data_IF_088983169591
#
_entry.id   IF_088983169591
#
_cell.length_a   1.000
_cell.length_b   1.000
_cell.length_c   1.000
_cell.angle_alpha   90.00
_cell.angle_beta   90.00
_cell.angle_gamma   90.00
#
_symmetry.space_group_name_H-M   'P 1'
#
loop_
_entity.id
_entity.type
_entity.pdbx_description
1 polymer ?
#
# COMPACT_ATOMS: atom_id res chain seq x y z
N UNK A 1 -1.43 2.79 19.95
CA UNK A 1 -0.92 3.09 21.08
C UNK A 1 -1.12 3.62 22.00
N UNK A 2 -0.86 2.87 23.40
CA UNK A 2 -1.99 3.54 24.59
C UNK A 2 -1.85 5.05 24.87
N UNK A 3 -0.63 5.77 24.69
CA UNK A 3 0.25 6.94 24.99
C UNK A 3 -0.39 7.33 23.87
N UNK A 4 -0.50 7.71 22.66
CA UNK A 4 -1.13 8.15 21.73
C UNK A 4 -2.66 8.50 22.17
N UNK A 5 -3.66 7.47 22.61
CA UNK A 5 -5.05 7.49 23.00
C UNK A 5 -4.83 8.00 24.30
N UNK A 6 -4.22 8.52 25.26
CA UNK A 6 -4.17 9.56 26.24
C UNK A 6 -3.98 11.26 25.78
N UNK A 7 -3.45 11.33 24.46
CA UNK A 7 -3.68 12.60 24.12
C UNK A 7 -4.70 13.07 24.17
N UNK A 8 -5.01 14.44 24.69
CA UNK A 8 -5.69 15.43 25.63
C UNK A 8 -6.32 15.56 23.48
N UNK A 9 -6.03 15.86 22.86
CA UNK A 9 -6.61 16.43 21.10
C UNK A 9 -7.12 14.96 20.82
N UNK A 10 -6.94 13.70 21.13
CA UNK A 10 -7.85 12.29 20.68
C UNK A 10 -9.10 12.04 21.95
N UNK A 11 -9.26 12.91 23.29
CA UNK A 11 -10.21 12.55 23.83
C UNK A 11 -11.70 12.74 22.97
N UNK A 12 -11.66 13.73 22.36
CA UNK A 12 -13.03 13.74 22.01
C UNK A 12 -13.76 13.62 21.04
N UNK A 13 -12.70 12.37 21.02
CA UNK A 13 -13.16 11.05 19.58
C UNK A 13 -13.34 9.89 20.56
N UNK A 14 -12.38 9.74 21.28
CA UNK A 14 -12.34 8.45 22.07
C UNK A 14 -13.52 8.71 22.59
N UNK A 15 -14.31 9.64 23.51
CA UNK A 15 -15.51 9.43 24.49
C UNK A 15 -16.48 9.46 24.11
N UNK A 16 -16.55 9.31 22.35
CA UNK A 16 -17.65 10.14 21.51
C UNK A 16 -17.89 8.29 21.31
N UNK A 17 -16.90 7.62 20.44
CA UNK A 17 -16.80 6.02 20.59
C UNK A 17 -16.98 5.17 21.24
N UNK A 18 -16.24 5.50 22.24
CA UNK A 18 -15.98 4.62 23.58
C UNK A 18 -14.41 3.97 23.01
N UNK A 19 -13.98 3.82 21.95
CA UNK A 19 -13.23 3.17 21.27
C UNK A 19 -12.07 4.39 20.18
N UNK A 20 -10.91 3.46 19.96
CA UNK A 20 -10.23 4.58 19.22
C UNK A 20 -10.06 3.75 17.71
N UNK A 21 -10.44 4.41 17.09
CA UNK A 21 -10.33 3.79 15.67
C UNK A 21 -8.98 3.99 14.44
N UNK A 22 -8.78 3.38 14.11
CA UNK A 22 -7.11 4.09 13.64
C UNK A 22 -7.01 3.23 11.88
N UNK A 23 -6.30 4.06 11.34
CA UNK A 23 -5.74 2.97 10.26
C UNK A 23 -4.36 3.43 9.76
N UNK A 24 -3.29 2.93 10.02
CA UNK A 24 -1.86 2.70 10.05
C UNK A 24 -1.54 2.83 8.42
N UNK A 25 -0.55 3.81 8.13
CA UNK A 25 -0.25 3.49 6.64
C UNK A 25 1.07 3.92 7.11
N UNK A 26 2.12 2.85 6.98
CA UNK A 26 3.33 2.33 7.54
C UNK A 26 4.44 2.01 5.94
N UNK A 27 4.59 3.53 5.57
CA UNK A 27 5.07 3.74 4.25
C UNK A 27 6.77 3.13 4.73
N UNK A 28 7.22 1.99 4.36
CA UNK A 28 8.78 1.94 4.83
C UNK A 28 9.44 1.86 3.44
N UNK A 29 10.47 1.21 4.29
CA UNK A 29 11.68 1.22 2.82
C UNK A 29 11.37 0.20 1.61
N UNK A 30 10.91 -0.94 2.04
CA UNK A 30 10.53 -2.47 1.20
C UNK A 30 9.19 -2.34 0.80
N UNK A 31 8.29 -2.17 1.57
CA UNK A 31 6.78 -2.01 1.36
C UNK A 31 6.21 -0.78 1.97
N UNK A 32 4.28 -1.13 1.34
CA UNK A 32 3.50 0.02 2.06
C UNK A 32 2.71 -1.07 2.64
N UNK A 33 2.72 -0.82 3.63
CA UNK A 33 1.55 -1.57 4.59
C UNK A 33 -0.01 -0.56 5.49
N UNK A 34 -0.71 -1.16 5.01
CA UNK A 34 -2.12 -0.59 5.52
C UNK A 34 -2.52 -1.34 6.70
N UNK A 35 -2.66 -0.61 7.70
CA UNK A 35 -4.24 -1.37 8.66
C UNK A 35 -5.26 -0.55 9.42
N UNK A 36 -6.24 -0.99 9.16
CA UNK A 36 -7.29 -0.34 9.87
C UNK A 36 -8.04 -1.22 10.87
N UNK A 37 -8.03 -0.89 11.99
CA UNK A 37 -8.55 -1.43 13.27
C UNK A 37 -8.83 -0.45 14.39
N UNK A 38 -9.56 -1.10 15.59
CA UNK A 38 -9.86 -0.41 16.88
C UNK A 38 -9.11 -0.68 18.08
N UNK A 39 -8.78 0.49 18.83
CA UNK A 39 -8.45 0.34 20.43
C UNK A 39 -9.21 0.22 21.46
N UNK A 40 -10.14 -0.65 21.80
CA UNK A 40 -11.13 -0.55 22.61
C UNK A 40 -11.13 -1.35 24.21
N UNK A 41 -11.72 -1.33 24.90
CA UNK A 41 -11.93 -2.02 26.08
C UNK A 41 -11.96 -3.56 25.54
N UNK A 42 -11.65 -4.48 26.20
CA UNK A 42 -11.39 -6.16 26.49
C UNK A 42 -13.34 -5.89 26.32
N UNK A 43 -13.80 -7.44 25.87
CA UNK A 43 -14.92 -8.23 26.68
C UNK A 43 -14.82 -8.80 27.93
N UNK A 44 -15.96 -9.11 28.25
CA UNK A 44 -15.65 -9.81 30.33
C UNK A 44 -14.79 -11.37 29.60
N UNK A 45 -15.13 -12.12 28.07
CA UNK A 45 -14.69 -13.38 27.49
C UNK A 45 -13.27 -13.14 27.17
N UNK A 46 -13.01 -12.02 26.59
CA UNK A 46 -11.61 -11.53 26.45
C UNK A 46 -10.48 -11.94 27.22
N UNK A 47 -11.05 -11.33 28.59
CA UNK A 47 -10.97 -10.52 29.38
C UNK A 47 -10.27 -11.59 30.28
N UNK A 48 -11.50 -12.93 30.65
CA UNK A 48 -10.92 -13.72 31.11
C UNK A 48 -9.77 -15.03 30.44
N UNK A 49 -9.98 -14.81 28.85
CA UNK A 49 -8.76 -15.67 28.22
C UNK A 49 -7.43 -15.36 28.47
N UNK A 50 -7.62 -13.66 27.97
CA UNK A 50 -5.97 -13.14 27.80
C UNK A 50 -5.26 -12.29 29.06
N UNK A 51 -6.72 -11.86 30.41
CA UNK A 51 -5.95 -11.27 31.54
C UNK A 51 -5.79 -10.03 30.89
N UNK A 52 -5.95 -9.39 29.69
CA UNK A 52 -6.21 -8.13 29.12
C UNK A 52 -7.59 -7.05 29.71
N UNK A 53 -7.31 -5.86 29.65
CA UNK A 53 -8.31 -5.13 29.37
C UNK A 53 -8.75 -4.45 28.09
N UNK A 54 -7.80 -4.00 27.23
CA UNK A 54 -7.98 -3.59 26.51
C UNK A 54 -7.34 -4.95 25.25
N UNK A 55 -8.13 -4.33 23.92
CA UNK A 55 -7.83 -5.13 22.49
C UNK A 55 -7.57 -4.23 21.55
N UNK A 56 -6.42 -4.32 20.84
CA UNK A 56 -6.30 -3.97 19.52
C UNK A 56 -7.05 -5.03 18.68
N UNK A 57 -8.28 -4.34 17.76
CA UNK A 57 -8.82 -5.43 16.89
C UNK A 57 -8.65 -4.75 15.87
N UNK A 58 -7.68 -5.60 14.87
CA UNK A 58 -7.95 -5.48 12.75
C UNK A 58 -8.87 -5.69 12.31
N UNK A 59 -9.07 -5.19 11.68
CA UNK A 59 -10.25 -5.23 10.67
C UNK A 59 -10.04 -5.06 8.97
N UNK A 60 -9.44 -4.64 8.67
CA UNK A 60 -8.94 -5.04 7.71
C UNK A 60 -7.31 -4.66 7.52
N UNK A 61 -6.49 -5.82 6.57
CA UNK A 61 -5.01 -4.83 6.09
C UNK A 61 -4.89 -5.34 4.91
N UNK A 62 -3.94 -4.47 3.65
CA UNK A 62 -3.92 -4.27 3.00
C UNK A 62 -2.36 -3.43 2.47
N UNK A 63 -1.94 -3.68 1.34
CA UNK A 63 -0.40 -3.19 1.11
C UNK A 63 -0.27 -3.20 -0.38
N UNK A 64 1.47 -2.64 -0.28
CA UNK A 64 2.11 -2.88 -1.76
C UNK A 64 3.30 -3.41 -1.29
N UNK A 65 4.18 -4.91 -1.51
CA UNK A 65 5.27 -5.33 -1.90
C UNK A 65 6.25 -4.43 -2.45
N UNK A 66 5.74 -3.92 -3.18
CA UNK A 66 6.85 -3.06 -4.18
C UNK A 66 6.74 -1.60 -4.73
N UNK A 67 5.82 -1.21 -3.36
CA UNK A 67 5.64 0.28 -2.96
C UNK A 67 6.58 0.61 -1.57
N UNK A 68 7.86 0.79 -1.73
CA UNK A 68 8.71 1.14 -0.58
C UNK A 68 10.06 2.01 -1.35
N UNK A 69 10.22 3.14 -0.56
CA UNK A 69 11.20 4.04 -0.40
C UNK A 69 12.47 3.66 -0.52
N UNK A 70 13.19 2.48 -0.78
CA UNK A 70 14.15 1.45 -1.32
C UNK A 70 13.75 1.26 -2.77
N UNK A 71 12.38 0.99 -3.14
CA UNK A 71 12.48 1.18 -4.67
C UNK A 71 11.67 2.60 -5.51
N UNK A 72 11.62 3.32 -4.66
CA UNK A 72 11.37 4.66 -5.10
C UNK A 72 12.64 5.17 -5.34
N UNK A 73 13.82 4.71 -4.54
CA UNK A 73 15.23 5.21 -4.87
C UNK A 73 15.92 4.50 -5.87
N UNK A 74 15.66 3.30 -6.20
CA UNK A 74 15.81 2.36 -6.97
C UNK A 74 15.27 2.83 -8.39
N UNK A 75 14.48 3.46 -8.45
CA UNK A 75 13.37 3.86 -9.97
C UNK A 75 13.90 5.05 -10.28
N UNK A 76 14.24 5.67 -9.01
CA UNK A 76 15.10 7.20 -9.39
C UNK A 76 16.06 7.57 -10.07
N UNK A 77 17.17 6.22 -9.68
CA UNK A 77 18.97 5.55 -10.08
C UNK A 77 18.25 5.61 -11.27
N UNK A 78 17.63 4.66 -11.64
CA UNK A 78 16.90 3.78 -12.77
C UNK A 78 16.65 5.43 -14.03
N UNK A 79 15.88 6.29 -13.66
CA UNK A 79 15.44 7.08 -14.37
C UNK A 79 16.42 7.85 -15.09
N UNK A 80 17.15 8.22 -13.89
CA UNK A 80 18.38 9.15 -13.90
C UNK A 80 19.37 8.45 -14.90
N UNK A 81 19.25 7.10 -14.85
CA UNK A 81 20.34 6.20 -16.09
C UNK A 81 19.58 6.01 -17.29
N UNK A 82 18.65 6.72 -17.64
CA UNK A 82 17.11 5.94 -18.47
C UNK A 82 16.77 7.84 -19.33
N UNK A 83 17.50 8.60 -18.78
CA UNK A 83 16.83 10.06 -18.94
C UNK A 83 17.48 10.33 -20.37
N UNK A 84 17.00 11.07 -21.20
CA UNK A 84 17.73 11.19 -22.66
C UNK A 84 18.44 12.03 -23.00
N UNK A 85 19.08 12.91 -22.24
CA UNK A 85 20.78 13.46 -22.23
C UNK A 85 21.92 12.41 -21.25
N UNK A 86 21.32 11.46 -20.66
CA UNK A 86 22.14 10.81 -20.08
C UNK A 86 22.42 9.59 -20.74
N UNK A 87 21.90 8.51 -21.26
CA UNK A 87 21.66 7.47 -21.85
C UNK A 87 22.55 6.78 -22.72
N UNK A 88 22.88 8.21 -23.84
CA UNK A 88 23.27 7.86 -25.31
C UNK A 88 25.07 7.79 -24.32
N UNK A 89 25.48 8.68 -23.56
CA UNK A 89 26.86 8.96 -23.25
C UNK A 89 26.60 7.29 -21.87
N UNK A 90 25.43 6.69 -21.49
CA UNK A 90 25.77 5.03 -20.73
C UNK A 90 26.31 3.79 -21.83
N UNK A 91 25.01 4.41 -22.91
CA UNK A 91 25.28 2.90 -23.36
C UNK A 91 26.69 3.24 -24.54
N UNK A 92 27.01 4.24 -25.14
CA UNK A 92 28.22 4.33 -25.56
C UNK A 92 29.22 3.96 -24.73
N UNK A 93 29.39 4.14 -23.61
CA UNK A 93 30.59 3.63 -22.86
C UNK A 93 30.16 2.31 -22.03
N UNK A 94 29.11 1.55 -22.16
CA UNK A 94 29.00 0.45 -21.89
C UNK A 94 28.84 0.11 -20.31
N UNK A 95 28.05 1.44 -19.81
CA UNK A 95 27.90 1.20 -18.18
C UNK A 95 26.51 0.89 -18.05
N UNK A 96 26.39 -0.37 -17.53
CA UNK A 96 25.37 -1.48 -17.07
C UNK A 96 24.36 -0.48 -15.65
N UNK A 97 23.27 -1.03 -15.94
CA UNK A 97 22.13 -0.66 -14.71
C UNK A 97 21.59 -1.61 -14.19
N UNK A 98 21.44 -1.81 -12.92
CA UNK A 98 20.16 -2.80 -12.44
C UNK A 98 18.89 -2.41 -12.58
N UNK A 99 18.03 -2.87 -13.45
CA UNK A 99 16.82 -2.37 -13.05
C UNK A 99 16.13 -2.80 -12.35
N UNK A 100 14.97 -1.52 -11.43
CA UNK A 100 14.21 -1.97 -10.62
C UNK A 100 13.47 -2.88 -11.04
N UNK A 101 12.83 -4.15 -10.25
CA UNK A 101 11.72 -5.02 -10.45
C UNK A 101 10.28 -4.35 -10.98
N UNK A 102 9.65 -3.39 -9.82
CA UNK A 102 8.98 -2.50 -10.31
C UNK A 102 8.65 -1.97 -12.27
N UNK A 103 9.99 -1.77 -12.67
CA UNK A 103 9.71 -1.21 -13.91
C UNK A 103 10.13 -2.44 -14.57
N UNK A 104 9.09 -2.84 -15.55
CA UNK A 104 8.60 -4.44 -16.83
C UNK A 104 10.15 -3.98 -17.26
N UNK A 105 10.55 -5.38 -18.36
CA UNK A 105 11.12 -5.29 -19.05
C UNK A 105 11.11 -4.68 -20.13
N UNK A 106 12.12 -3.95 -20.86
CA UNK A 106 12.32 -3.47 -22.19
C UNK A 106 12.95 -4.48 -22.94
N UNK A 107 11.98 -5.02 -24.13
CA UNK A 107 12.54 -5.79 -25.13
C UNK A 107 12.80 -5.01 -26.50
N UNK A 108 12.80 -3.85 -26.13
CA UNK A 108 13.18 -3.38 -28.06
C UNK A 108 13.98 -2.41 -27.60
N UNK A 109 15.11 -2.35 -26.19
CA UNK A 109 16.02 -0.96 -26.25
C UNK A 109 17.22 -2.02 -26.95
N UNK A 110 18.04 -0.92 -27.39
CA UNK A 110 19.02 -1.09 -28.69
C UNK A 110 20.20 -1.76 -27.54
N UNK A 111 20.79 -1.60 -26.38
CA UNK A 111 21.37 -2.58 -25.53
C UNK A 111 20.77 -3.34 -24.42
N UNK A 112 20.16 -4.52 -24.84
CA UNK A 112 19.34 -4.89 -23.41
C UNK A 112 20.46 -5.85 -22.61
N UNK A 113 21.65 -6.28 -23.32
CA UNK A 113 22.55 -6.82 -22.17
C UNK A 113 23.12 -5.91 -20.74
N UNK A 114 22.80 -4.61 -21.41
CA UNK A 114 22.99 -3.44 -20.54
C UNK A 114 22.64 -3.58 -19.01
N UNK A 115 21.14 -4.08 -18.79
CA UNK A 115 20.00 -4.33 -18.50
C UNK A 115 19.98 -5.44 -17.83
N UNK A 116 20.81 -7.08 -17.58
CA UNK A 116 20.73 -7.91 -17.42
C UNK A 116 21.52 -7.66 -15.71
N UNK A 117 21.24 -8.40 -14.79
CA UNK A 117 21.64 -8.22 -13.53
C UNK A 117 23.26 -8.84 -13.42
N UNK A 118 23.84 -7.45 -13.11
CA UNK A 118 25.41 -7.94 -13.25
C UNK A 118 25.73 -6.83 -11.75
N UNK A 119 27.62 -7.44 -11.05
CA UNK A 119 28.15 -6.60 -10.37
C UNK A 119 28.64 -4.99 -10.93
N UNK A 120 28.87 -5.04 -12.10
CA UNK A 120 28.73 -3.44 -12.20
C UNK A 120 27.68 -2.91 -12.02
N UNK A 121 26.49 -3.38 -12.46
CA UNK A 121 25.00 -2.55 -12.35
C UNK A 121 24.95 -2.44 -11.23
N UNK A 122 25.17 -3.14 -10.09
CA UNK A 122 24.54 -3.33 -8.95
C UNK A 122 25.72 -2.18 -8.21
N UNK A 123 26.68 -1.86 -8.61
CA UNK A 123 28.00 -0.99 -8.00
C UNK A 123 27.41 0.63 -8.71
N UNK A 124 26.85 0.39 -9.71
CA UNK A 124 26.47 1.74 -10.35
C UNK A 124 25.42 2.52 -9.79
N UNK A 125 24.25 1.51 -10.11
CA UNK A 125 23.32 1.55 -8.69
C UNK A 125 23.52 2.44 -7.67
N UNK A 126 24.35 1.77 -6.96
CA UNK A 126 24.77 2.64 -5.06
C UNK A 126 25.27 4.33 -5.54
N UNK A 127 26.18 3.79 -6.79
CA UNK A 127 27.44 5.24 -6.81
C UNK A 127 26.01 6.08 -6.98
N UNK A 128 25.57 5.92 -8.39
CA UNK A 128 24.35 7.12 -8.62
C UNK A 128 23.58 7.21 -7.02
N UNK A 129 22.98 6.72 -6.94
CA UNK A 129 22.37 7.07 -5.74
C UNK A 129 22.87 8.18 -4.67
N UNK A 130 24.60 8.17 -4.08
CA UNK A 130 24.72 8.44 -3.38
C UNK A 130 25.71 9.81 -3.66
N UNK A 131 25.87 9.79 -4.97
CA UNK A 131 26.80 11.00 -5.70
C UNK A 131 25.76 12.03 -5.88
N UNK A 132 24.53 11.56 -6.35
CA UNK A 132 23.44 12.50 -6.54
C UNK A 132 22.96 12.73 -5.46
N UNK A 133 22.77 12.04 -4.50
CA UNK A 133 22.06 12.15 -3.11
C UNK A 133 20.41 12.45 -3.10
N UNK A 134 19.71 11.33 -4.05
CA UNK A 134 19.02 10.86 -4.16
C UNK A 134 17.57 10.78 -3.68
N UNK A 135 18.14 10.07 -2.07
CA UNK A 135 17.91 10.04 -1.00
C UNK A 135 16.81 11.49 -0.59
N UNK A 136 17.93 12.00 -0.70
CA UNK A 136 16.95 13.30 0.02
C UNK A 136 15.59 13.83 -1.01
N UNK A 137 15.92 13.54 -2.52
CA UNK A 137 14.69 14.21 -3.46
C UNK A 137 13.70 13.63 -2.99
N UNK A 138 13.58 12.41 -2.39
CA UNK A 138 12.12 11.90 -1.88
C UNK A 138 11.51 12.31 -0.92
N UNK A 139 11.86 13.06 -0.20
CA UNK A 139 11.70 14.04 1.47
C UNK A 139 11.21 15.39 0.82
N UNK A 140 12.09 16.21 -0.26
CA UNK A 140 11.22 17.40 -0.22
C UNK A 140 11.20 18.04 -1.82
N UNK A 141 10.16 18.32 -2.41
CA UNK A 141 10.02 18.91 -3.66
C UNK A 141 11.24 20.09 -3.97
N UNK A 142 11.34 20.71 -3.15
CA UNK A 142 12.92 21.33 -3.32
C UNK A 142 13.87 21.03 -3.30
N UNK A 143 14.26 19.62 -2.61
CA UNK A 143 15.72 18.63 -3.28
C UNK A 143 15.93 18.23 -4.38
N UNK A 144 16.85 19.57 -4.83
CA UNK A 144 17.31 18.44 -6.25
C UNK A 144 18.46 17.84 -6.50
N UNK A 145 18.47 16.58 -7.54
CA UNK A 145 19.61 16.02 -7.43
C UNK A 145 20.84 16.65 -7.21
N UNK A 146 21.84 16.57 -6.72
CA UNK A 146 23.13 17.58 -6.70
C UNK A 146 23.81 17.22 -8.09
N UNK A 147 24.43 18.78 -8.20
CA UNK A 147 25.54 18.62 -9.65
C UNK A 147 26.65 17.96 -9.10
N UNK A 148 27.02 17.14 -10.55
CA UNK A 148 28.29 16.97 -10.00
C UNK A 148 28.66 17.05 -11.33
N UNK A 149 30.26 17.20 -11.58
CA UNK A 149 30.70 17.72 -13.24
C UNK A 149 31.48 16.28 -13.77
N UNK A 150 31.55 15.70 -12.51
CA UNK A 150 31.77 13.78 -13.69
C UNK A 150 31.36 12.79 -12.28
N UNK A 151 31.12 11.71 -12.93
CA UNK A 151 31.05 10.71 -12.08
C UNK A 151 31.50 9.39 -12.76
N UNK A 152 32.29 8.60 -11.79
CA UNK A 152 33.20 7.75 -12.29
C UNK A 152 31.98 5.84 -12.32
N UNK A 153 31.90 5.32 -13.20
CA UNK A 153 31.03 4.50 -13.18
C UNK A 153 31.94 3.08 -13.25
N UNK A 154 31.00 2.02 -13.35
CA UNK A 154 31.54 0.72 -13.63
C UNK A 154 31.40 0.34 -15.06
N UNK A 155 31.90 -0.36 -15.80
CA UNK A 155 32.11 -1.24 -17.11
C UNK A 155 31.43 -2.32 -16.85
N UNK A 156 30.60 -3.58 -17.76
CA UNK A 156 30.61 -4.95 -17.61
C UNK A 156 31.65 -5.23 -17.66
N UNK A 157 32.95 -4.93 -18.76
CA UNK A 157 34.84 -5.98 -18.05
C UNK A 157 35.37 -5.10 -16.72
N UNK A 158 34.51 -5.12 -15.96
CA UNK A 158 35.30 -4.44 -14.46
C UNK A 158 36.23 -3.19 -14.46
N UNK A 159 36.46 -2.83 -15.83
CA UNK A 159 36.76 -1.11 -16.16
C UNK A 159 36.27 -0.27 -15.36
N UNK A 160 36.64 1.38 -15.09
CA UNK A 160 35.64 2.41 -14.80
C UNK A 160 35.93 3.77 -15.86
N UNK A 161 34.95 4.03 -16.16
CA UNK A 161 34.86 5.21 -16.95
C UNK A 161 34.00 6.28 -16.76
N UNK A 162 34.40 7.71 -16.64
CA UNK A 162 34.27 9.16 -16.11
C UNK A 162 33.04 9.05 -17.31
N UNK A 163 31.57 10.06 -16.53
CA UNK A 163 30.39 10.08 -17.34
C UNK A 163 30.72 11.54 -16.97
N UNK A 164 30.29 12.34 -17.80
CA UNK A 164 29.98 13.62 -18.10
C UNK A 164 28.46 14.58 -17.99
N UNK A 165 27.71 13.39 -18.45
CA UNK A 165 26.05 14.02 -19.20
C UNK A 165 25.71 14.06 -17.82
N UNK A 166 25.94 13.52 -16.49
CA UNK A 166 24.80 13.58 -15.64
C UNK A 166 24.73 15.35 -14.87
N UNK A 167 25.87 16.06 -15.52
CA UNK A 167 25.19 17.46 -14.93
C UNK A 167 24.78 18.23 -15.89
N UNK A 168 24.53 17.82 -17.15
CA UNK A 168 23.11 18.32 -18.20
C UNK A 168 21.95 17.93 -17.81
N UNK A 169 21.47 19.21 -17.99
CA UNK A 169 19.39 19.17 -17.77
C UNK A 169 19.18 18.81 -16.71
N UNK A 170 19.66 18.89 -15.47
CA UNK A 170 19.22 18.42 -14.20
C UNK A 170 17.88 19.46 -13.87
N UNK A 171 17.50 20.10 -14.39
CA UNK A 171 16.04 20.77 -13.78
C UNK A 171 14.90 19.69 -14.58
N UNK A 172 15.46 19.25 -15.61
CA UNK A 172 14.67 18.16 -16.65
C UNK A 172 14.30 16.77 -15.69
N UNK A 173 15.66 16.76 -15.60
CA UNK A 173 15.89 15.23 -14.36
C UNK A 173 14.88 15.80 -13.56
N UNK A 174 14.88 16.51 -12.30
CA UNK A 174 13.96 16.99 -11.40
C UNK A 174 12.62 16.73 -11.71
N UNK A 175 12.41 17.56 -12.59
CA UNK A 175 10.92 17.68 -12.95
C UNK A 175 10.52 16.25 -13.09
N UNK A 176 11.24 15.38 -13.87
CA UNK A 176 10.61 13.53 -13.96
C UNK A 176 10.91 12.73 -12.33
N UNK A 177 11.73 12.91 -12.16
CA UNK A 177 11.94 12.29 -10.46
C UNK A 177 10.69 12.65 -9.67
N UNK A 178 10.34 14.14 -9.95
CA UNK A 178 9.01 14.25 -8.89
C UNK A 178 7.73 14.17 -9.26
N UNK A 179 7.79 13.92 -10.77
CA UNK A 179 6.95 13.43 -11.32
C UNK A 179 6.67 12.11 -10.90
N UNK A 180 7.32 10.87 -11.14
CA UNK A 180 7.56 9.74 -10.73
C UNK A 180 7.16 9.63 -9.44
N UNK A 181 7.72 10.19 -8.45
CA UNK A 181 7.40 10.44 -7.07
C UNK A 181 6.04 10.29 -6.42
N UNK A 182 5.38 11.83 -7.40
CA UNK A 182 3.66 11.78 -7.10
C UNK A 182 2.78 10.95 -7.56
N UNK A 183 3.47 10.32 -8.52
CA UNK A 183 2.56 9.48 -9.65
C UNK A 183 2.68 7.83 -8.35
N UNK A 184 3.46 7.38 -8.08
CA UNK A 184 3.82 6.51 -7.61
C UNK A 184 3.23 6.25 -5.80
N UNK A 185 3.27 7.39 -5.24
CA UNK A 185 3.24 8.04 -3.37
C UNK A 185 1.56 8.08 -3.62
N UNK A 186 0.68 8.62 -4.56
CA UNK A 186 -0.06 8.55 -5.22
C UNK A 186 -1.39 7.50 -5.35
N UNK A 187 -0.17 6.41 -5.93
CA UNK A 187 -0.84 4.71 -5.61
C UNK A 187 -1.33 4.22 -4.20
N UNK A 188 -0.15 4.63 -3.29
CA UNK A 188 0.00 4.07 -1.73
C UNK A 188 -1.18 4.99 -1.47
N UNK A 189 -1.70 6.48 -1.31
CA UNK A 189 -2.65 7.05 -0.82
C UNK A 189 -4.07 7.00 -1.26
N UNK A 190 -4.17 6.49 -2.39
CA UNK A 190 -5.30 5.91 -3.60
C UNK A 190 -5.49 4.62 -2.96
N UNK A 191 -5.21 3.52 -2.46
CA UNK A 191 -5.39 2.07 -2.12
C UNK A 191 -5.64 2.70 -0.31
N UNK A 192 -4.81 3.23 0.60
CA UNK A 192 -5.60 4.20 1.84
C UNK A 192 -6.96 4.51 2.07
N UNK A 193 -7.10 5.42 0.60
CA UNK A 193 -8.72 6.09 0.68
C UNK A 193 -9.51 4.83 0.31
N UNK A 194 -9.38 3.89 -0.39
CA UNK A 194 -9.95 2.96 -0.87
C UNK A 194 -10.53 2.03 0.39
N UNK A 195 -9.44 1.28 1.36
CA UNK A 195 -9.68 0.82 2.37
C UNK A 195 -10.01 1.50 3.72
N UNK A 196 -10.08 3.07 3.49
CA UNK A 196 -11.00 3.54 4.55
C UNK A 196 -12.35 3.69 4.35
N UNK A 197 -12.90 3.83 2.97
CA UNK A 197 -14.20 3.72 2.59
C UNK A 197 -14.72 2.45 2.44
N UNK A 198 -13.82 1.53 2.43
CA UNK A 198 -14.43 0.24 2.39
C UNK A 198 -14.66 -0.67 3.68
N UNK A 199 -13.31 -0.34 4.62
CA UNK A 199 -13.32 -0.79 5.99
C UNK A 199 -14.91 -0.11 7.00
N UNK A 200 -15.42 -1.38 7.45
CA UNK A 200 -16.59 -1.35 8.03
C UNK A 200 -16.76 -0.67 9.70
N UNK A 201 -16.24 0.75 9.50
CA UNK A 201 -16.26 1.41 10.73
C UNK A 201 -17.44 1.86 11.92
N UNK A 202 -18.75 1.18 11.37
CA UNK A 202 -19.85 1.52 11.98
C UNK A 202 -20.98 2.08 11.28
N UNK A 203 -21.57 2.90 12.03
CA UNK A 203 -22.61 3.90 11.23
C UNK A 203 -22.89 5.07 10.03
N UNK A 204 -21.51 5.09 9.99
CA UNK A 204 -21.22 6.94 9.13
C UNK A 204 -20.99 6.17 7.99
N UNK A 205 -21.02 8.27 7.55
CA UNK A 205 -21.14 8.03 5.66
C UNK A 205 -19.26 8.59 5.50
N UNK A 206 -18.44 8.96 6.25
CA UNK A 206 -17.74 8.92 6.18
C UNK A 206 -16.52 8.54 7.28
N UNK A 207 -15.08 8.70 6.62
CA UNK A 207 -13.86 8.05 8.18
C UNK A 207 -13.87 8.92 8.83
N UNK A 208 -13.76 10.05 8.81
CA UNK A 208 -13.56 11.25 9.73
C UNK A 208 -14.64 11.22 10.52
N UNK A 209 -15.83 11.28 9.88
CA UNK A 209 -16.88 11.65 11.10
C UNK A 209 -17.17 10.24 11.37
N UNK A 210 -16.80 9.43 11.18
CA UNK A 210 -16.64 8.15 12.02
C UNK A 210 -15.51 7.88 13.09
N UNK A 211 -14.35 8.73 13.37
CA UNK A 211 -13.60 8.92 13.92
C UNK A 211 -12.10 8.44 13.82
N UNK A 212 -11.98 7.61 12.38
CA UNK A 212 -10.85 7.32 12.02
C UNK A 212 -9.95 8.13 12.50
N UNK A 213 -8.34 8.10 13.10
CA UNK A 213 -7.36 8.33 13.05
C UNK A 213 -6.51 8.04 12.25
N UNK A 214 -5.69 8.36 11.13
CA UNK A 214 -4.71 8.11 10.22
C UNK A 214 -3.26 7.96 10.94
N UNK A 215 -2.66 7.20 11.08
CA UNK A 215 -1.57 7.26 11.59
C UNK A 215 -0.51 7.01 10.36
N UNK A 216 0.56 7.55 10.53
CA UNK A 216 1.80 7.72 9.22
C UNK A 216 2.70 7.07 10.33
N UNK A 217 3.36 6.04 9.87
CA UNK A 217 4.28 5.20 10.03
C UNK A 217 5.46 5.12 9.45
N UNK A 218 6.62 4.67 9.55
CA UNK A 218 7.56 4.25 8.03
C UNK A 218 8.14 5.51 8.05
N UNK A 219 9.93 5.22 7.80
CA UNK A 219 10.25 6.89 7.36
C UNK A 219 10.11 7.06 6.11
N UNK A 220 9.35 6.73 5.32
CA UNK A 220 9.04 7.32 3.82
C UNK A 220 8.06 8.41 3.97
N UNK A 221 7.18 8.23 5.46
CA UNK A 221 5.97 8.49 5.30
C UNK A 221 6.25 10.37 6.04
N UNK A 222 7.63 10.19 6.36
CA UNK A 222 8.21 11.92 6.39
C UNK A 222 8.47 12.68 5.23
N UNK A 223 8.00 12.20 4.47
CA UNK A 223 8.11 13.10 2.89
C UNK A 223 7.26 14.18 2.26
N UNK A 224 7.33 15.10 2.20
CA UNK A 224 6.49 16.18 1.27
C UNK A 224 5.55 15.84 0.45
N UNK A 225 5.76 14.07 -0.25
CA UNK A 225 4.76 14.05 -1.13
C UNK A 225 3.93 13.35 -1.03
N UNK A 226 4.44 12.23 0.47
CA UNK A 226 3.48 11.73 0.94
C UNK A 226 2.20 12.37 1.89
N UNK A 227 2.67 14.04 2.64
CA UNK A 227 1.85 14.55 2.80
C UNK A 227 0.38 15.20 1.86
N UNK A 228 0.92 15.15 0.70
CA UNK A 228 0.56 16.08 -0.51
C UNK A 228 -0.88 15.17 -0.73
N UNK A 229 0.32 13.77 -1.21
CA UNK A 229 -0.87 12.92 -2.12
C UNK A 229 -2.00 12.61 -1.10
N UNK A 230 -1.66 12.23 0.41
CA UNK A 230 -2.78 11.71 1.48
C UNK A 230 -3.75 13.37 1.00
N UNK A 231 -3.47 14.77 1.02
CA UNK A 231 -3.93 15.80 1.42
C UNK A 231 -5.36 15.79 0.07
N UNK A 232 -4.77 15.23 -1.37
CA UNK A 232 -4.84 15.33 -2.21
C UNK A 232 -6.28 13.88 -2.48
N UNK A 233 -5.96 12.99 -2.02
CA UNK A 233 -6.53 11.58 -2.20
C UNK A 233 -8.27 11.76 -1.43
N UNK A 234 -7.71 12.42 -0.11
CA UNK A 234 -8.30 12.20 1.51
C UNK A 234 -9.42 13.76 1.17
N UNK A 235 -9.04 14.56 0.49
CA UNK A 235 -9.80 15.38 0.35
C UNK A 235 -9.61 16.63 1.50
N UNK A 236 -8.73 16.62 1.95
CA UNK A 236 -8.33 17.56 3.33
C UNK A 236 -7.46 18.86 2.60
N UNK A 237 -7.57 19.80 2.27
CA UNK A 237 -7.43 21.38 2.23
C UNK A 237 -6.25 21.48 3.37
N UNK A 238 -5.20 21.86 2.76
CA UNK A 238 -4.02 22.43 3.48
C UNK A 238 -3.58 21.91 4.86
N UNK A 239 -3.98 20.56 4.64
CA UNK A 239 -3.15 19.35 5.55
C UNK A 239 -2.38 18.88 6.15
N UNK A 240 -2.19 19.27 7.18
CA UNK A 240 -0.82 19.40 7.93
C UNK A 240 -0.85 17.81 8.95
N UNK A 241 0.44 17.23 9.10
CA UNK A 241 0.84 15.80 9.54
C UNK A 241 0.64 16.43 11.53
N UNK A 242 -0.37 16.41 11.69
CA UNK A 242 -0.04 16.35 13.57
C UNK A 242 1.27 15.43 14.21
N UNK A 243 1.48 16.30 15.20
CA UNK A 243 2.26 15.45 16.15
C UNK A 243 2.26 15.74 17.67
N UNK A 244 2.51 15.08 18.61
CA UNK A 244 2.31 15.42 19.74
C UNK A 244 2.94 16.60 20.14
N UNK A 245 2.39 17.39 20.92
CA UNK A 245 2.47 18.58 21.08
C UNK A 245 2.62 20.12 20.39
N UNK A 246 2.46 20.04 18.89
CA UNK A 246 2.59 20.51 18.05
C UNK A 246 1.02 21.92 18.43
N UNK A 247 1.60 23.04 17.68
CA UNK A 247 0.49 23.95 17.39
C UNK A 247 -0.32 23.91 16.59
N UNK A 248 -0.18 23.20 15.70
CA UNK A 248 -1.34 22.70 14.66
C UNK A 248 -2.64 22.24 14.54
N UNK A 249 -3.97 22.55 14.31
CA UNK A 249 -4.84 22.38 14.13
C UNK A 249 -5.26 20.32 14.01
N UNK A 250 -5.46 20.06 15.02
CA UNK A 250 -6.04 18.50 14.85
C UNK A 250 -6.55 17.74 14.31
N UNK A 251 -6.12 17.14 12.81
CA UNK A 251 -6.92 16.77 11.62
C UNK A 251 -7.16 15.16 11.11
N UNK A 252 -6.87 14.80 12.39
CA UNK A 252 -6.98 13.03 12.66
C UNK A 252 -6.11 12.96 11.37
N UNK A 253 -4.70 13.19 11.25
CA UNK A 253 -3.74 12.66 10.51
C UNK A 253 -2.73 12.59 11.35
N UNK A 254 -1.48 11.38 11.59
CA UNK A 254 -0.52 11.65 12.99
C UNK A 254 0.61 11.05 12.56
N UNK A 255 2.15 11.93 12.88
CA UNK A 255 2.68 11.25 13.02
C UNK A 255 3.57 10.83 14.06
N UNK A 256 3.33 9.89 15.42
CA UNK A 256 3.74 9.42 15.88
C UNK A 256 4.89 9.27 15.93
N UNK A 257 5.60 10.08 16.80
CA UNK A 257 7.35 9.55 17.24
C UNK A 257 7.48 10.05 18.70
N UNK A 258 7.98 9.30 19.74
CA UNK A 258 8.63 9.60 21.12
C UNK A 258 10.11 10.68 20.61
N UNK A 259 9.66 11.36 21.20
CA UNK A 259 10.83 12.54 21.27
C UNK A 259 12.32 11.51 22.07
N UNK A 260 13.40 11.40 21.75
CA UNK A 260 14.74 11.36 22.92
C UNK A 260 14.31 12.27 24.09
N UNK A 261 14.51 11.77 24.79
CA UNK A 261 14.31 12.05 26.33
C UNK A 261 15.73 11.66 27.33
N UNK A 262 16.28 12.81 27.97
CA UNK A 262 17.28 12.48 28.82
C UNK A 262 16.54 12.37 30.33
N UNK A 263 16.74 10.95 31.09
CA UNK A 263 16.13 10.32 32.15
C UNK A 263 17.87 10.22 32.95
N UNK A 264 17.67 11.45 34.37
CA UNK A 264 18.82 10.80 35.05
C UNK A 264 20.20 10.74 34.30
N UNK A 265 20.68 11.67 33.43
CA UNK A 265 22.21 11.54 32.71
C UNK A 265 22.06 10.66 31.69
N UNK A 266 20.69 9.69 31.56
CA UNK A 266 21.09 8.67 30.49
C UNK A 266 20.11 9.21 29.28
N UNK A 267 20.26 9.34 28.29
CA UNK A 267 20.27 9.66 26.62
C UNK A 267 18.94 8.59 26.34
N UNK A 268 17.80 8.62 27.16
CA UNK A 268 16.61 7.59 26.48
C UNK A 268 16.81 7.84 24.57
N UNK A 269 16.64 7.32 23.74
CA UNK A 269 16.68 7.69 21.98
C UNK A 269 15.36 7.07 22.00
N UNK A 270 14.57 8.17 21.37
CA UNK A 270 13.05 8.12 21.15
C UNK A 270 12.98 7.04 19.84
N UNK A 271 11.93 6.08 20.07
CA UNK A 271 12.18 5.31 19.46
C UNK A 271 10.41 5.46 18.68
N UNK A 272 10.46 4.95 17.23
CA UNK A 272 9.21 4.95 16.91
C UNK A 272 8.41 3.85 17.44
N UNK A 273 6.96 3.68 17.28
CA UNK A 273 6.05 2.40 17.76
C UNK A 273 6.57 1.41 16.66
N UNK A 274 7.01 1.09 15.52
CA UNK A 274 7.83 0.01 14.70
C UNK A 274 9.14 -0.32 15.50
N UNK A 275 9.86 0.70 15.82
CA UNK A 275 11.39 0.23 16.55
C UNK A 275 11.66 -0.39 17.91
N UNK A 276 9.83 -0.13 18.74
CA UNK A 276 9.44 -0.75 20.34
C UNK A 276 9.27 -1.93 20.12
N UNK A 277 8.53 -2.05 18.63
CA UNK A 277 8.00 -3.31 18.33
C UNK A 277 9.35 -4.56 18.01
N UNK A 278 9.68 -4.00 17.38
CA UNK A 278 11.07 -5.11 16.44
C UNK A 278 12.45 -4.84 17.54
N UNK A 279 12.23 -3.81 18.64
CA UNK A 279 13.12 -4.47 19.78
C UNK A 279 12.04 -5.35 20.93
N UNK A 280 11.23 -6.41 20.33
CA UNK A 280 10.65 -6.81 21.83
C UNK A 280 10.04 -6.41 22.74
N UNK A 281 9.44 -5.26 22.51
CA UNK A 281 8.89 -4.12 23.79
C UNK A 281 7.56 -4.90 23.35
N UNK A 282 6.86 -6.07 23.85
CA UNK A 282 5.73 -6.52 24.03
C UNK A 282 4.62 -6.18 24.85
N UNK A 283 5.56 -5.20 25.94
CA UNK A 283 4.37 -4.10 26.61
C UNK A 283 4.78 -2.78 26.21
N UNK A 284 3.55 -2.11 25.60
CA UNK A 284 3.19 -1.22 25.19
C UNK A 284 2.95 -0.24 26.12
N UNK A 285 3.72 0.62 26.76
CA UNK A 285 3.90 1.38 27.68
C UNK A 285 3.09 0.95 29.05
N UNK A 286 3.96 -0.15 29.55
CA UNK A 286 3.38 -1.26 30.62
C UNK A 286 1.89 -1.70 30.78
N UNK A 287 1.40 -1.83 29.63
CA UNK A 287 -0.15 -2.49 29.73
C UNK A 287 0.28 -3.54 28.82
N UNK A 288 -0.80 -4.74 29.21
CA UNK A 288 -1.20 -6.05 28.25
C UNK A 288 -2.47 -5.91 27.70
N UNK A 289 -2.44 -6.23 26.14
CA UNK A 289 -2.74 -5.78 25.01
C UNK A 289 -3.12 -6.66 24.27
N UNK A 290 -4.42 -7.21 24.14
CA UNK A 290 -4.59 -8.67 23.77
C UNK A 290 -4.62 -8.01 22.21
N UNK A 291 -3.80 -8.85 21.60
CA UNK A 291 -4.22 -8.67 19.90
C UNK A 291 -5.20 -9.59 19.10
N UNK A 292 -6.21 -9.29 18.95
CA UNK A 292 -7.45 -10.07 18.38
C UNK A 292 -7.83 -9.38 16.80
N UNK A 293 -6.90 -10.73 16.26
CA UNK A 293 -7.93 -10.84 14.39
C UNK A 293 -9.13 -11.16 14.48
N UNK A 294 -9.85 -10.24 14.04
CA UNK A 294 -11.04 -10.74 13.58
C UNK A 294 -10.52 -11.35 12.26
N UNK A 295 -11.43 -12.36 11.84
CA UNK A 295 -11.00 -12.66 10.34
C UNK A 295 -11.17 -11.97 9.47
N UNK A 296 -9.77 -11.42 8.36
CA UNK A 296 -9.81 -10.32 7.74
C UNK A 296 -10.38 -10.73 6.10
N UNK A 297 -11.29 -9.52 6.34
CA UNK A 297 -12.22 -9.31 5.45
C UNK A 297 -11.62 -9.71 3.69
N UNK A 298 -12.43 -9.48 3.03
CA UNK A 298 -11.92 -10.32 1.63
C UNK A 298 -11.14 -9.26 0.91
N UNK A 299 -10.24 -9.55 0.56
CA UNK A 299 -8.62 -8.85 -0.08
C UNK A 299 -8.62 -7.64 -1.03
N UNK A 300 -10.40 -8.08 -2.29
CA UNK A 300 -10.16 -7.43 -3.23
C UNK A 300 -12.01 -7.18 -3.62
N UNK A 301 -11.95 -6.27 -4.73
CA UNK A 301 -13.33 -6.54 -5.06
C UNK A 301 -13.22 -7.25 -6.17
N UNK A 302 -14.59 -8.14 -6.35
CA UNK A 302 -15.04 -8.62 -7.01
C UNK A 302 -16.53 -8.31 -7.53
N UNK A 303 -16.34 -8.99 -9.20
CA UNK A 303 -17.80 -8.66 -10.05
C UNK A 303 -18.01 -8.80 -11.32
N UNK A 304 -18.73 -7.98 -12.11
CA UNK A 304 -18.77 -8.22 -13.36
C UNK A 304 -19.31 -6.78 -14.55
N UNK A 305 -19.09 -6.55 -15.51
CA UNK A 305 -19.60 -5.56 -16.32
C UNK A 305 -20.92 -5.66 -16.51
N UNK A 306 -21.71 -4.56 -15.64
CA UNK A 306 -23.46 -4.42 -15.77
C UNK A 306 -23.74 -3.08 -16.75
N UNK A 307 -25.04 -3.07 -16.84
CA UNK A 307 -25.50 -1.66 -17.30
C UNK A 307 -24.96 -1.31 -18.83
N UNK A 308 -25.42 -0.34 -19.35
CA UNK A 308 -25.25 0.14 -20.55
C UNK A 308 -25.09 1.80 -20.96
N UNK A 309 -23.80 2.06 -20.78
CA UNK A 309 -22.68 1.11 -21.35
C UNK A 309 -21.77 0.49 -20.11
N UNK A 310 -21.56 -1.22 -20.65
CA UNK A 310 -21.08 -1.44 -19.44
C UNK A 310 -19.78 -0.98 -18.60
N UNK A 311 -20.46 -0.83 -17.27
CA UNK A 311 -18.88 -0.48 -16.64
C UNK A 311 -18.98 -1.85 -15.09
N UNK A 312 -18.07 -1.73 -14.65
CA UNK A 312 -17.79 -2.90 -13.89
C UNK A 312 -18.24 -2.43 -12.47
N UNK A 313 -18.74 -3.34 -11.95
CA UNK A 313 -19.65 -3.22 -10.44
C UNK A 313 -19.26 -4.33 -9.61
N UNK A 314 -18.72 -3.93 -8.65
CA UNK A 314 -18.50 -4.71 -7.53
C UNK A 314 -19.45 -5.36 -6.48
N UNK A 315 -19.89 -6.80 -7.29
CA UNK A 315 -20.97 -7.66 -6.55
C UNK A 315 -20.29 -7.80 -4.55
N UNK A 316 -19.25 -7.83 -4.41
CA UNK A 316 -18.65 -8.27 -3.57
C UNK A 316 -17.95 -7.19 -3.54
N UNK A 317 -17.92 -6.34 -2.03
CA UNK A 317 -16.64 -5.50 -1.72
C UNK A 317 -15.72 -6.34 -1.01
N UNK A 318 -14.75 -5.60 -1.52
CA UNK A 318 -13.42 -5.57 -0.24
C UNK A 318 -13.83 -5.26 0.93
N UNK A 319 -13.40 -6.27 1.90
CA UNK A 319 -13.87 -6.34 3.53
C UNK A 319 -14.99 -7.45 3.66
N UNK A 320 -15.54 -7.41 2.64
CA UNK A 320 -16.88 -8.81 3.15
C UNK A 320 -16.54 -9.77 3.69
N UNK A 321 -16.98 -10.29 4.72
CA UNK A 321 -16.70 -11.49 5.98
C UNK A 321 -16.59 -12.69 5.26
N UNK A 322 -15.68 -13.96 5.70
CA UNK A 322 -15.63 -14.63 5.77
C UNK A 322 -16.53 -15.52 6.43
N UNK A 323 -17.50 -16.57 5.39
CA UNK A 323 -18.55 -17.25 6.40
C UNK A 323 -18.40 -18.49 5.89
N UNK A 324 -19.01 -19.68 6.53
CA UNK A 324 -18.99 -21.17 6.33
C UNK A 324 -20.03 -20.95 5.23
N UNK A 325 -19.04 -21.70 4.30
CA UNK A 325 -19.72 -22.32 2.17
C UNK A 325 -20.32 -23.84 2.37
N UNK A 326 -20.46 -24.66 4.15
CA UNK A 326 -21.07 -25.80 3.69
C UNK A 326 -22.24 -25.69 3.50
N UNK A 327 -23.13 -25.10 3.92
CA UNK A 327 -24.12 -24.50 3.31
C UNK A 327 -24.59 -23.51 2.80
N UNK A 328 -25.89 -23.71 1.64
CA UNK A 328 -26.03 -22.53 0.92
C UNK A 328 -26.84 -21.68 1.32
N UNK A 329 -26.73 -20.28 1.20
CA UNK A 329 -27.28 -18.88 2.19
C UNK A 329 -27.68 -18.06 1.99
N UNK A 330 -28.09 -17.09 2.55
CA UNK A 330 -27.86 -15.52 2.86
C UNK A 330 -26.23 -14.77 2.42
N UNK A 331 -25.14 -15.90 3.30
CA UNK A 331 -23.73 -15.61 2.68
C UNK A 331 -23.37 -15.82 1.64
N UNK A 332 -23.85 -16.09 0.64
CA UNK A 332 -23.71 -16.32 -1.11
C UNK A 332 -24.65 -15.09 -1.97
N UNK A 333 -23.30 -14.31 -2.25
CA UNK A 333 -23.57 -13.36 -3.25
C UNK A 333 -23.67 -13.81 -4.59
N UNK A 334 -25.41 -13.00 -5.21
CA UNK A 334 -26.02 -13.62 -6.61
C UNK A 334 -25.05 -12.61 -7.46
N UNK A 335 -24.27 -13.42 -8.31
CA UNK A 335 -24.00 -12.89 -9.50
C UNK A 335 -24.81 -12.94 -10.90
N UNK A 336 -26.33 -13.51 -10.90
CA UNK A 336 -27.07 -13.70 -12.12
C UNK A 336 -26.53 -15.01 -13.20
N UNK A 337 -26.92 -15.29 -14.30
CA UNK A 337 -27.17 -16.08 -15.16
C UNK A 337 -25.43 -15.81 -14.99
N UNK A 338 -24.98 -16.87 -15.21
CA UNK A 338 -23.55 -17.15 -15.76
C UNK A 338 -23.25 -18.58 -16.68
N UNK A 339 -22.05 -18.49 -17.68
CA UNK A 339 -21.25 -19.76 -18.11
C UNK A 339 -20.27 -19.59 -17.91
N UNK A 340 -19.23 -20.88 -18.02
CA UNK A 340 -18.26 -21.45 -17.35
C UNK A 340 -17.21 -20.62 -18.35
N UNK A 341 -17.08 -20.39 -19.61
CA UNK A 341 -16.46 -19.35 -20.24
C UNK A 341 -15.79 -17.97 -19.61
N UNK A 342 -17.29 -17.47 -19.27
CA UNK A 342 -17.52 -15.96 -18.66
C UNK A 342 -16.15 -15.93 -17.73
N UNK A 343 -15.35 -14.78 -17.37
CA UNK A 343 -14.44 -14.86 -16.28
C UNK A 343 -15.12 -13.85 -15.29
N UNK A 344 -14.63 -13.72 -14.08
CA UNK A 344 -14.53 -12.84 -12.93
C UNK A 344 -13.36 -11.56 -13.49
N UNK A 345 -13.90 -10.60 -12.86
CA UNK A 345 -12.98 -9.34 -12.48
C UNK A 345 -12.87 -9.04 -11.44
N UNK A 346 -11.65 -8.50 -11.48
CA UNK A 346 -11.02 -8.84 -9.88
C UNK A 346 -10.25 -7.41 -10.02
N UNK A 347 -10.33 -6.89 -8.83
CA UNK A 347 -9.30 -5.07 -8.67
C UNK A 347 -9.14 -5.30 -7.00
N UNK A 348 -7.84 -4.65 -6.64
CA UNK A 348 -7.91 -3.96 -5.26
C UNK A 348 -8.20 -2.42 -4.79
N UNK A 349 -8.29 -1.54 -6.24
CA UNK A 349 -8.63 -0.12 -6.55
C UNK A 349 -10.15 -0.01 -7.24
N UNK A 350 -11.51 0.19 -6.39
CA UNK A 350 -13.00 0.20 -7.33
C UNK A 350 -13.21 2.12 -7.15
N UNK A 351 -13.52 2.26 -8.30
CA UNK A 351 -14.58 3.52 -8.31
C UNK A 351 -15.54 3.16 -9.01
N UNK A 352 -16.70 3.29 -8.30
CA UNK A 352 -18.19 3.02 -8.74
C UNK A 352 -18.34 3.98 -10.10
N UNK A 353 -19.16 3.43 -11.14
CA UNK A 353 -19.45 3.78 -12.19
C UNK A 353 -18.36 4.38 -13.44
N UNK A 354 -16.94 4.15 -13.03
CA UNK A 354 -16.25 5.17 -13.96
C UNK A 354 -15.23 3.78 -14.66
N UNK A 355 -15.17 2.68 -13.79
CA UNK A 355 -13.88 1.42 -14.37
C UNK A 355 -15.05 0.80 -15.62
N UNK A 356 -14.45 0.92 -16.81
CA UNK A 356 -14.74 -0.14 -17.96
C UNK A 356 -14.11 -1.24 -18.30
N UNK A 357 -14.81 -2.17 -19.08
CA UNK A 357 -13.82 -3.13 -19.52
C UNK A 357 -12.23 -3.24 -19.94
N UNK A 358 -12.11 -2.15 -20.14
CA UNK A 358 -10.48 -2.11 -20.71
C UNK A 358 -9.67 -0.92 -19.36
N UNK A 359 -10.30 -0.88 -18.03
CA UNK A 359 -9.73 0.02 -17.14
C UNK A 359 -8.40 -1.74 -16.12
N UNK A 360 -7.24 -0.57 -16.59
CA UNK A 360 -6.18 -1.27 -15.99
C UNK A 360 -6.13 -1.79 -14.84
N UNK A 361 -6.38 -1.53 -14.10
CA UNK A 361 -6.45 -2.01 -13.01
C UNK A 361 -7.61 -3.20 -12.89
N UNK A 362 -8.26 -3.68 -13.28
CA UNK A 362 -8.98 -5.12 -13.14
C UNK A 362 -8.25 -6.25 -14.27
N UNK A 363 -8.26 -6.83 -13.42
CA UNK A 363 -7.33 -8.28 -12.93
C UNK A 363 -8.98 -9.23 -14.19
N UNK A 364 -8.48 -9.57 -14.86
CA UNK A 364 -9.66 -10.95 -15.06
C UNK A 364 -8.52 -12.54 -15.33
N UNK A 365 -10.48 -13.00 -14.16
CA UNK A 365 -9.71 -13.99 -13.26
C UNK A 365 -10.39 -15.51 -13.99
N UNK A 366 -10.48 -16.57 -14.30
CA UNK A 366 -11.02 -17.43 -14.87
C UNK A 366 -11.33 -18.17 -13.35
N UNK A 367 -12.92 -18.88 -13.71
CA UNK A 367 -13.71 -19.32 -12.85
C UNK A 367 -13.65 -20.82 -12.75
N UNK A 368 -12.72 -21.25 -13.07
CA UNK A 368 -12.12 -22.55 -12.82
C UNK A 368 -13.32 -23.92 -13.22
N UNK A 369 -14.61 -23.16 -13.71
CA UNK A 369 -15.58 -24.09 -13.66
C UNK A 369 -15.89 -24.79 -15.65
N UNK A 370 -16.29 -25.78 -15.83
CA UNK A 370 -16.37 -26.76 -17.10
C UNK A 370 -16.90 -25.70 -17.76
N UNK A 371 -15.98 -25.35 -19.14
CA UNK A 371 -16.51 -24.38 -20.13
C UNK A 371 -17.50 -24.59 -20.82
N UNK A 372 -17.97 -25.65 -20.57
CA UNK A 372 -19.90 -26.04 -21.09
C UNK A 372 -21.04 -26.01 -19.50
N UNK A 373 -20.17 -25.78 -18.85
CA UNK A 373 -21.27 -25.22 -17.30
C UNK A 373 -21.95 -24.09 -17.69
N UNK A 374 -22.87 -23.86 -17.58
CA UNK A 374 -23.98 -22.62 -17.57
C UNK A 374 -25.22 -22.57 -16.92
N UNK A 375 -25.61 -21.82 -16.01
CA UNK A 375 -26.17 -21.69 -14.67
C UNK A 375 -26.46 -20.19 -13.78
N UNK A 376 -26.94 -20.36 -12.73
CA UNK A 376 -27.42 -19.22 -11.90
C UNK A 376 -25.84 -19.41 -10.99
N UNK A 377 -25.13 -18.19 -10.93
CA UNK A 377 -23.59 -18.71 -10.49
C UNK A 377 -23.76 -17.41 -8.78
N UNK A 378 -23.47 -18.10 -7.67
CA UNK A 378 -23.69 -17.55 -6.42
C UNK A 378 -21.84 -17.70 -5.74
N UNK A 379 -21.48 -16.70 -5.23
CA UNK A 379 -20.07 -16.69 -4.54
C UNK A 379 -20.25 -16.33 -2.93
N UNK A 380 -19.88 -16.94 -2.29
CA UNK A 380 -19.48 -17.14 -1.40
C UNK A 380 -18.00 -16.97 -0.83
N UNK A 381 -17.38 -15.56 -0.28
CA UNK A 381 -16.16 -15.75 0.49
C UNK A 381 -15.75 -16.08 1.80
N UNK A 382 -14.75 -16.83 1.53
CA UNK A 382 -14.39 -18.29 2.84
C UNK A 382 -13.16 -17.49 3.03
N UNK A 383 -12.12 -17.16 2.92
CA UNK A 383 -10.73 -16.45 3.49
C UNK A 383 -10.44 -15.02 2.88
N UNK A 384 -9.45 -14.23 3.29
CA UNK A 384 -9.15 -12.89 2.52
C UNK A 384 -9.12 -12.82 0.83
N UNK A 385 -8.34 -14.03 0.25
CA UNK A 385 -7.86 -14.31 -1.03
C UNK A 385 -8.74 -15.87 -1.44
N UNK A 386 -9.73 -15.97 -0.80
CA UNK A 386 -10.29 -17.07 -1.38
C UNK A 386 -11.93 -17.32 -0.83
N UNK A 387 -12.29 -17.71 -2.60
CA UNK A 387 -14.09 -17.49 -2.59
C UNK A 387 -13.98 -19.28 -3.34
N UNK A 388 -15.88 -19.67 -2.64
CA UNK A 388 -16.47 -20.58 -3.16
C UNK A 388 -17.46 -19.70 -3.97
N UNK A 389 -17.19 -20.63 -5.47
CA UNK A 389 -18.27 -20.74 -6.60
C UNK A 389 -19.40 -22.04 -6.18
N UNK A 390 -20.61 -21.33 -6.13
CA UNK A 390 -21.46 -22.21 -6.38
C UNK A 390 -22.74 -22.30 -7.69
N UNK A 391 -22.57 -22.97 -8.26
CA UNK A 391 -23.30 -22.46 -9.89
C UNK A 391 -24.69 -24.04 -9.72
N UNK A 392 -25.96 -23.39 -10.07
CA UNK A 392 -27.14 -23.71 -9.62
C UNK A 392 -27.26 -24.08 -11.23
N UNK A 393 -27.69 -25.62 -11.82
CA UNK A 393 -27.44 -25.97 -13.13
C UNK A 393 -28.91 -26.45 -13.10
N UNK A 394 -29.81 -25.88 -14.53
CA UNK A 394 -31.30 -26.57 -14.80
C UNK A 394 -30.89 -28.10 -14.95
N UNK A 395 -31.58 -28.45 -14.29
CA UNK A 395 -31.53 -30.28 -14.31
C UNK A 395 -30.28 -30.72 -13.98
N UNK A 396 -29.69 -30.34 -13.16
CA UNK A 396 -28.32 -30.98 -12.95
C UNK A 396 -27.84 -30.37 -11.53
N UNK A 397 -26.64 -31.76 -11.18
CA UNK A 397 -26.21 -31.39 -9.19
C UNK A 397 -25.62 -30.04 -9.61
N UNK A 398 -25.67 -28.90 -8.32
CA UNK A 398 -24.78 -27.56 -8.57
C UNK A 398 -23.49 -27.90 -8.73
N UNK A 399 -22.41 -27.35 -9.41
CA UNK A 399 -21.19 -27.52 -9.25
C UNK A 399 -20.96 -26.61 -8.32
N UNK A 400 -19.42 -26.65 -7.41
CA UNK A 400 -18.71 -26.25 -6.95
C UNK A 400 -17.84 -25.82 -6.97
N UNK A 401 -16.64 -24.50 -7.21
CA UNK A 401 -15.35 -24.42 -7.22
C UNK A 401 -14.48 -23.50 -6.13
N UNK A 402 -13.47 -23.95 -6.12
CA UNK A 402 -12.71 -22.76 -5.17
C UNK A 402 -11.59 -22.36 -6.18
N UNK A 403 -12.01 -20.79 -5.42
CA UNK A 403 -10.89 -20.28 -6.21
C UNK A 403 -10.09 -19.11 -5.18
N UNK A 404 -8.64 -19.10 -5.17
CA UNK A 404 -7.85 -18.07 -4.53
C UNK A 404 -7.36 -16.91 -5.78
N UNK A 405 -7.38 -15.95 -5.00
CA UNK A 405 -7.02 -14.88 -5.79
C UNK A 405 -6.09 -14.13 -6.14
N UNK A 406 -4.84 -14.60 -4.94
CA UNK A 406 -3.58 -14.16 -4.75
C UNK A 406 -2.88 -15.20 -6.03
N UNK A 407 -3.27 -16.52 -6.32
CA UNK A 407 -2.27 -16.41 -7.39
C UNK A 407 -2.42 -15.92 -9.13
N UNK A 408 -3.23 -14.62 -8.74
CA UNK A 408 -3.37 -14.09 -10.02
C UNK A 408 -3.00 -12.44 -9.92
N UNK A 409 -3.36 -12.30 -8.70
CA UNK A 409 -3.00 -10.46 -8.00
C UNK A 409 -1.96 -10.25 -7.71
N UNK A 410 -0.52 -11.26 -7.73
CA UNK A 410 0.97 -11.47 -7.76
C UNK A 410 1.29 -9.90 -8.39
#
# INVERSE_FOLDING_TARGET
CPELAAEPALEPIISKYGELRFAVFDFGGGTLDIACGRFRPATEAETAESGASTVIETLQVGGDDHLGGDYLTHEMVWLTHQHDKHLPEMENKEVPMMRPQTVPPNTLSSKPHLYKRSLAGRQNMIRFQRELGLEAVKFKRANEPKRIEELVAARLDGSEVALTSLKTDLAGLHANLTGHLKERIRDGARLLSSMLRNTSWGTGSDWKDQGVVLLLAGNSSRSEFVERALAEELEIPDMKVWRPGCKTPFQQVVLYETPSRLERGVKTVGVTPKTAVALGALRIANREVHLVRRAQGFSYFLGDLRGFPPKFVALVPMGALPSDPAEFGPQFVDFGTWDGQKPFRVCKDYEPGKMTSKDPRLSIIPTNLPLEASGHLFVCVVAPDELLLHLEREDDEPLRATLNLAKYMD
#
